data_IF_369464554739
#
_entry.id   IF_369464554739
#
_cell.length_a   1.000
_cell.length_b   1.000
_cell.length_c   1.000
_cell.angle_alpha   90.00
_cell.angle_beta   90.00
_cell.angle_gamma   90.00
#
_symmetry.space_group_name_H-M   'P 1'
#
loop_
_entity.id
_entity.type
_entity.pdbx_description
1 polymer ?
#
# COMPACT_ATOMS: atom_id res chain seq x y z
N UNK A 1 28.33 -14.41 39.66
CA UNK A 1 28.92 -14.14 38.04
C UNK A 1 27.85 -15.08 37.53
N UNK A 2 26.45 -14.72 37.73
CA UNK A 2 25.04 -15.07 36.87
C UNK A 2 25.25 -15.48 35.81
N UNK A 3 25.67 -16.51 34.96
CA UNK A 3 24.93 -16.24 33.38
C UNK A 3 24.02 -15.89 32.90
N UNK A 4 23.79 -14.55 32.09
CA UNK A 4 22.96 -13.75 31.59
C UNK A 4 22.09 -14.36 31.23
N UNK A 5 20.86 -14.74 31.24
CA UNK A 5 19.84 -15.93 30.45
C UNK A 5 20.04 -14.94 29.19
N UNK A 6 20.27 -16.26 28.42
CA UNK A 6 20.54 -15.91 26.98
C UNK A 6 19.06 -15.67 26.18
N UNK A 7 18.46 -14.65 26.05
CA UNK A 7 17.52 -14.04 25.94
C UNK A 7 16.63 -14.69 24.41
N UNK A 8 16.72 -15.86 24.34
CA UNK A 8 16.19 -16.65 23.25
C UNK A 8 14.78 -15.99 22.90
N UNK A 9 14.82 -14.86 22.30
CA UNK A 9 13.21 -14.03 21.91
C UNK A 9 13.20 -14.26 20.08
N UNK A 10 13.13 -15.90 19.90
CA UNK A 10 13.19 -16.28 18.86
C UNK A 10 12.10 -17.12 18.61
N UNK A 11 10.93 -16.36 18.89
CA UNK A 11 9.11 -17.25 19.08
C UNK A 11 8.35 -16.39 18.53
N UNK A 12 8.31 -15.64 17.92
CA UNK A 12 7.05 -15.27 16.84
C UNK A 12 7.90 -14.17 15.56
N UNK A 13 8.70 -14.45 15.04
CA UNK A 13 9.03 -14.42 13.89
C UNK A 13 8.02 -15.12 12.50
N UNK A 14 6.50 -15.14 12.31
CA UNK A 14 5.82 -15.30 11.41
C UNK A 14 6.88 -15.70 10.36
N UNK A 15 6.89 -16.23 9.64
CA UNK A 15 7.89 -16.37 8.44
C UNK A 15 7.14 -15.70 7.67
N UNK A 16 7.23 -14.55 6.82
CA UNK A 16 6.73 -13.12 6.12
C UNK A 16 6.28 -14.30 4.64
N UNK A 17 5.24 -14.51 4.11
CA UNK A 17 4.91 -15.30 3.37
C UNK A 17 6.14 -14.53 2.35
N UNK A 18 6.64 -15.16 0.81
CA UNK A 18 7.31 -15.11 -0.32
C UNK A 18 6.29 -13.84 -1.17
N UNK A 19 6.66 -12.39 -0.76
CA UNK A 19 5.73 -11.82 -1.32
C UNK A 19 5.20 -10.21 -0.68
N UNK A 20 5.52 -10.77 0.66
CA UNK A 20 4.91 -9.86 1.41
C UNK A 20 5.62 -8.46 1.65
N UNK A 21 7.23 -8.29 1.39
CA UNK A 21 7.40 -6.95 0.76
C UNK A 21 6.79 -6.06 -0.53
N UNK A 22 5.92 -7.07 -1.48
CA UNK A 22 5.29 -6.65 -2.36
C UNK A 22 3.97 -6.28 -2.15
N UNK A 23 3.46 -6.80 -1.15
CA UNK A 23 2.25 -6.30 -1.08
C UNK A 23 1.80 -5.29 -0.22
N UNK A 24 3.04 -4.93 0.88
CA UNK A 24 2.79 -4.11 1.35
C UNK A 24 2.95 -2.61 0.61
N UNK A 25 4.17 -2.92 -0.45
CA UNK A 25 4.72 -1.63 -1.57
C UNK A 25 3.20 -1.36 -2.20
N UNK A 26 2.59 -2.69 -2.78
CA UNK A 26 1.61 -2.23 -3.06
C UNK A 26 0.07 -1.72 -2.62
N UNK A 27 0.09 -2.01 -1.28
CA UNK A 27 -0.86 -1.43 -0.20
C UNK A 27 -0.59 0.69 0.10
N UNK A 28 0.99 0.92 0.33
CA UNK A 28 1.37 1.81 0.13
C UNK A 28 0.83 2.66 -0.64
N UNK A 29 1.29 2.14 -2.27
CA UNK A 29 0.95 2.82 -2.98
C UNK A 29 -0.48 3.26 -3.35
N UNK A 30 -1.72 2.05 -3.21
CA UNK A 30 -2.86 2.55 -3.29
C UNK A 30 -3.35 3.12 -2.24
N UNK A 31 -3.26 3.41 -0.92
CA UNK A 31 -3.40 4.26 -0.24
C UNK A 31 -2.66 5.83 -0.16
N UNK A 32 -1.75 5.70 -0.47
CA UNK A 32 -1.31 7.22 -1.30
C UNK A 32 -2.29 7.46 -2.26
N UNK A 33 -2.46 6.67 -3.43
CA UNK A 33 -3.31 7.38 -4.38
C UNK A 33 -4.72 7.95 -3.96
N UNK A 34 -5.43 6.90 -3.02
CA UNK A 34 -6.75 6.98 -2.41
C UNK A 34 -6.33 8.36 -1.01
N UNK A 35 -5.52 8.86 -0.91
CA UNK A 35 -5.29 9.70 -0.31
C UNK A 35 -5.32 11.54 -1.37
N UNK A 36 -4.57 11.09 -2.27
CA UNK A 36 -4.33 12.39 -3.35
C UNK A 36 -5.19 11.88 -4.43
N UNK A 37 -5.94 11.30 -4.77
CA UNK A 37 -6.39 11.57 -6.31
C UNK A 37 -8.24 10.97 -5.76
N UNK A 38 -8.32 10.96 -4.99
CA UNK A 38 -9.90 10.33 -4.42
C UNK A 38 -11.08 11.66 -5.38
N UNK A 39 -11.95 10.92 -5.51
CA UNK A 39 -12.65 11.99 -6.93
C UNK A 39 -12.35 12.33 -8.17
N UNK A 40 -10.95 11.49 -8.95
CA UNK A 40 -10.75 11.62 -9.97
C UNK A 40 -11.52 10.63 -10.91
N UNK A 41 -10.92 10.73 -12.20
CA UNK A 41 -11.59 9.63 -13.11
C UNK A 41 -10.61 8.40 -13.34
N UNK A 42 -11.13 7.50 -13.27
CA UNK A 42 -10.68 6.19 -13.09
C UNK A 42 -9.24 5.50 -14.32
N UNK A 43 -9.12 6.49 -14.85
CA UNK A 43 -8.11 6.59 -15.89
C UNK A 43 -6.73 7.38 -15.34
N UNK A 44 -7.35 8.28 -14.81
CA UNK A 44 -6.01 9.42 -14.22
C UNK A 44 -5.77 8.51 -12.55
N UNK A 45 -6.26 7.82 -12.02
CA UNK A 45 -6.08 7.08 -10.71
C UNK A 45 -5.33 5.62 -11.17
N UNK A 46 -5.52 5.09 -12.38
CA UNK A 46 -4.53 4.01 -13.00
C UNK A 46 -3.41 4.02 -13.13
N UNK A 47 -3.66 5.73 -14.12
CA UNK A 47 -1.98 6.02 -14.04
C UNK A 47 -1.17 6.30 -13.16
N UNK A 48 -2.03 6.69 -12.43
CA UNK A 48 -1.35 7.29 -10.79
C UNK A 48 -0.34 6.05 -9.92
N UNK A 49 -1.60 4.74 -10.08
CA UNK A 49 -1.37 3.86 -9.85
C UNK A 49 -0.29 2.79 -10.21
N UNK A 50 -0.07 2.66 -11.43
CA UNK A 50 1.11 2.33 -12.25
C UNK A 50 2.24 3.12 -12.30
N UNK A 51 2.36 3.97 -12.07
CA UNK A 51 3.84 5.09 -12.15
C UNK A 51 4.06 4.74 -10.66
N UNK A 52 3.43 5.03 -9.87
CA UNK A 52 3.94 4.62 -8.00
C UNK A 52 4.09 3.21 -7.79
N UNK A 53 3.51 2.00 -8.89
CA UNK A 53 3.81 0.31 -8.79
C UNK A 53 5.33 0.19 -8.92
N UNK A 54 5.19 1.05 -10.20
CA UNK A 54 6.73 0.83 -11.00
C UNK A 54 8.01 1.77 -10.44
N UNK A 55 7.50 2.81 -9.18
CA UNK A 55 8.80 3.81 -8.53
C UNK A 55 9.11 2.84 -7.93
N UNK A 56 8.00 1.99 -7.10
CA UNK A 56 8.79 0.57 -5.57
C UNK A 56 9.39 -0.50 -6.41
N UNK A 57 8.89 -1.07 -7.38
CA UNK A 57 10.02 -1.97 -8.07
C UNK A 57 8.50 -2.78 -8.10
N UNK A 58 7.69 -2.67 -8.04
CA UNK A 58 6.14 -4.11 -8.05
C UNK A 58 5.97 -3.93 -9.86
N UNK A 59 5.57 -5.60 -10.39
CA UNK A 59 4.98 -5.61 -11.43
C UNK A 59 3.74 -4.92 -11.58
N UNK A 60 3.34 -4.23 -12.41
CA UNK A 60 1.73 -3.28 -12.16
C UNK A 60 1.16 -4.86 -12.83
N UNK A 61 -0.06 -5.45 -12.24
CA UNK A 61 -1.07 -6.24 -12.80
C UNK A 61 -2.20 -4.96 -13.39
N UNK A 62 -2.55 -5.13 -14.52
CA UNK A 62 -3.28 -3.80 -15.08
C UNK A 62 -4.65 -4.48 -14.24
N UNK A 63 -5.37 -5.86 -14.22
CA UNK A 63 -6.45 -6.19 -13.57
C UNK A 63 -6.67 -5.38 -12.32
N UNK A 64 -5.63 -5.97 -11.87
CA UNK A 64 -5.71 -5.39 -10.20
C UNK A 64 -6.27 -3.76 -10.03
N UNK A 65 -5.11 -2.74 -10.83
CA UNK A 65 -5.19 -1.50 -10.91
C UNK A 65 -6.42 -1.44 -11.51
N UNK A 66 -7.28 -1.45 -12.09
CA UNK A 66 -8.62 -1.13 -13.28
C UNK A 66 -9.36 -1.59 -11.29
N UNK A 67 -9.86 -2.42 -10.98
CA UNK A 67 -10.44 -2.52 -9.64
C UNK A 67 -9.74 -1.40 -8.84
N UNK A 68 -8.94 -1.46 -8.21
CA UNK A 68 -8.73 -0.15 -7.40
C UNK A 68 -8.83 0.89 -7.69
N UNK A 69 -9.00 1.31 -9.42
CA UNK A 69 -9.29 2.80 -9.59
C UNK A 69 -10.84 2.99 -9.67
N UNK A 70 -11.43 1.60 -10.18
CA UNK A 70 -12.96 1.59 -10.22
C UNK A 70 -13.27 2.01 -8.24
N UNK A 71 -12.64 1.54 -7.11
CA UNK A 71 -13.26 1.53 -5.76
C UNK A 71 -12.35 3.08 -5.66
N UNK A 72 -11.67 3.72 -5.86
CA UNK A 72 -10.76 4.98 -5.39
C UNK A 72 -12.26 6.11 -6.18
N UNK A 73 -12.04 5.97 -7.17
CA UNK A 73 -13.02 6.96 -8.01
C UNK A 73 -13.94 7.01 -7.28
N UNK A 74 -14.83 5.82 -6.57
CA UNK A 74 -16.48 5.84 -6.32
C UNK A 74 -16.41 6.53 -4.58
N UNK A 75 -14.96 6.63 -4.56
CA UNK A 75 -14.60 7.17 -2.89
C UNK A 75 -14.79 8.47 -2.67
N UNK A 76 -15.71 8.42 -1.30
CA UNK A 76 -16.40 10.60 -0.76
C UNK A 76 -14.83 11.05 -0.81
N UNK A 77 -14.81 12.22 -1.46
CA UNK A 77 -13.69 12.72 -1.05
C UNK A 77 -13.74 13.29 0.12
N UNK A 78 -12.89 12.85 0.87
CA UNK A 78 -11.89 12.98 2.11
C UNK A 78 -12.52 14.99 2.71
N UNK A 79 -13.27 14.79 3.90
CA UNK A 79 -13.40 16.73 4.16
C UNK A 79 -11.83 17.16 4.50
N UNK A 80 -11.79 18.62 3.86
CA UNK A 80 -10.67 19.02 4.17
C UNK A 80 -10.11 19.07 5.55
N UNK A 81 -9.07 18.44 5.46
CA UNK A 81 -8.44 18.42 6.77
C UNK A 81 -8.36 19.73 7.53
N UNK A 82 -9.28 20.40 7.75
CA UNK A 82 -9.53 21.26 8.83
C UNK A 82 -8.38 21.34 9.80
N UNK A 83 -7.60 21.12 9.83
CA UNK A 83 -6.27 21.46 11.32
C UNK A 83 -6.67 23.25 11.10
N UNK A 84 -7.74 23.03 12.55
CA UNK A 84 -7.51 24.82 13.30
C UNK A 84 -6.03 24.43 13.96
#
# INVERSE_FOLDING_TARGET
MEPLASVSLASSASPRPAGWQMQLRVDYVVNKVMQTHRGQSEDAISRAIQDQLRSVGVVPNGRQIAQYAAVISQLPLLPPNNRA
#
